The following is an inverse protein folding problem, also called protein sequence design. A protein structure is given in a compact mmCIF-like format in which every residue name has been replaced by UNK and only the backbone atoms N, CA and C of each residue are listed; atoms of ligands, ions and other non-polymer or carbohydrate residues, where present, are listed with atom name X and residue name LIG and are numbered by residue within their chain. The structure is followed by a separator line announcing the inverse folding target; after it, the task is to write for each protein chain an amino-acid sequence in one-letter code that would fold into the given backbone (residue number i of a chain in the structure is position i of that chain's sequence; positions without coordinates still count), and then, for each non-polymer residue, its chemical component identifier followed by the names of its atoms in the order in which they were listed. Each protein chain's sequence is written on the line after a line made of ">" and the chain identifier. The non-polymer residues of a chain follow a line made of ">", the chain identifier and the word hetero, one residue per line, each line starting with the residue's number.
data_IF_534267936921
#
_entry.id   IF_534267936921
#
_cell.length_a   1.000
_cell.length_b   1.000
_cell.length_c   1.000
_cell.angle_alpha   90.00
_cell.angle_beta   90.00
_cell.angle_gamma   90.00
#
_symmetry.space_group_name_H-M   'P 1'
#
loop_
_entity.id
_entity.type
_entity.pdbx_description
1 polymer ?
#
# COMPACT_ATOMS: atom_id res chain seq x y z
N UNK A 1 5.91 38.20 -16.99
CA UNK A 1 5.79 38.06 -18.02
C UNK A 1 4.94 36.14 -17.76
N UNK A 2 3.42 36.26 -18.22
CA UNK A 2 3.03 35.12 -17.69
C UNK A 2 3.27 33.79 -18.92
N UNK A 3 4.53 33.58 -19.01
CA UNK A 3 4.81 32.67 -19.52
C UNK A 3 5.05 31.65 -18.39
N UNK A 4 4.21 30.05 -19.26
CA UNK A 4 4.74 28.80 -18.35
C UNK A 4 6.08 28.34 -18.03
N UNK A 5 6.97 27.74 -17.09
CA UNK A 5 8.04 26.81 -17.25
C UNK A 5 7.53 25.44 -17.83
N UNK A 6 8.06 25.40 -18.29
CA UNK A 6 8.30 23.97 -18.91
C UNK A 6 9.55 23.04 -18.59
N UNK A 7 9.42 22.35 -17.43
CA UNK A 7 10.66 21.62 -16.85
C UNK A 7 10.47 19.91 -18.05
N UNK A 8 12.11 19.79 -18.13
CA UNK A 8 12.51 18.77 -19.12
C UNK A 8 13.57 18.13 -18.26
N UNK A 9 13.41 16.76 -18.07
CA UNK A 9 14.55 15.94 -17.11
C UNK A 9 15.22 15.31 -18.60
N UNK A 10 16.63 14.53 -18.81
CA UNK A 10 17.17 14.08 -19.48
C UNK A 10 18.00 13.15 -18.49
N UNK A 11 17.60 11.55 -19.01
CA UNK A 11 18.50 10.42 -18.35
C UNK A 11 19.71 10.42 -19.41
N UNK A 12 20.95 11.03 -18.57
CA UNK A 12 22.10 11.30 -18.65
C UNK A 12 22.89 11.62 -18.14
N UNK A 13 24.01 10.80 -17.90
CA UNK A 13 25.27 11.09 -16.37
C UNK A 13 26.55 11.45 -17.23
N UNK A 14 27.43 12.15 -16.95
CA UNK A 14 28.52 12.40 -17.71
C UNK A 14 29.78 11.28 -16.96
N UNK A 15 30.80 10.94 -17.28
CA UNK A 15 31.51 9.88 -17.36
C UNK A 15 31.82 9.92 -15.49
N UNK A 16 32.50 8.54 -14.57
CA UNK A 16 32.83 9.17 -13.75
C UNK A 16 34.42 9.55 -13.40
N UNK A 17 34.90 9.96 -14.84
CA UNK A 17 35.99 10.15 -14.56
C UNK A 17 35.92 12.00 -14.91
N UNK A 18 35.11 12.41 -15.42
CA UNK A 18 34.58 13.48 -15.56
C UNK A 18 33.58 13.99 -14.21
N UNK A 19 33.47 13.32 -13.72
CA UNK A 19 33.37 13.63 -11.96
C UNK A 19 34.26 13.77 -10.90
N UNK A 20 35.13 12.59 -11.44
CA UNK A 20 36.44 12.90 -10.31
C UNK A 20 37.08 13.65 -10.37
N UNK A 21 37.34 14.11 -11.98
CA UNK A 21 38.25 15.65 -12.42
C UNK A 21 38.01 16.63 -11.96
N UNK A 22 36.54 16.74 -11.35
CA UNK A 22 35.88 18.03 -11.11
C UNK A 22 36.04 18.67 -9.54
N UNK A 23 36.01 16.89 -8.80
CA UNK A 23 36.86 17.24 -7.73
C UNK A 23 38.02 17.32 -7.45
N UNK A 24 38.69 17.50 -8.30
CA UNK A 24 40.54 18.28 -8.33
C UNK A 24 40.41 19.35 -8.30
N UNK A 25 39.32 19.88 -9.92
CA UNK A 25 39.56 21.65 -10.10
C UNK A 25 38.89 21.11 -11.51
N UNK A 26 37.64 22.87 -10.49
CA UNK A 26 36.40 23.06 -11.89
C UNK A 26 36.53 23.11 -13.36
N UNK A 27 37.82 23.70 -13.68
CA UNK A 27 38.57 23.91 -14.59
C UNK A 27 38.27 22.57 -15.56
N UNK A 28 39.03 21.26 -14.91
CA UNK A 28 39.36 20.15 -15.45
C UNK A 28 37.97 19.73 -16.29
N UNK A 29 36.73 20.01 -15.40
CA UNK A 29 35.41 19.15 -15.93
C UNK A 29 34.86 20.33 -17.39
N UNK A 30 35.06 21.41 -17.19
CA UNK A 30 35.20 22.57 -18.69
C UNK A 30 35.87 21.64 -19.67
N UNK A 31 37.39 22.03 -19.64
CA UNK A 31 37.88 21.26 -20.68
C UNK A 31 37.36 19.68 -20.98
N UNK A 32 36.73 19.24 -20.01
CA UNK A 32 36.77 17.72 -20.27
C UNK A 32 34.88 17.56 -20.99
N UNK A 33 34.12 18.68 -21.21
CA UNK A 33 32.93 18.59 -22.00
C UNK A 33 32.66 17.97 -23.21
N UNK A 34 33.91 18.70 -24.05
CA UNK A 34 33.35 17.99 -25.34
C UNK A 34 34.01 16.36 -25.53
N UNK A 35 34.51 16.43 -24.93
CA UNK A 35 34.39 14.74 -24.92
C UNK A 35 33.35 13.97 -24.69
N UNK A 36 32.57 14.37 -23.53
CA UNK A 36 31.74 13.28 -22.46
C UNK A 36 30.30 13.90 -23.55
N UNK A 37 30.16 15.01 -24.51
CA UNK A 37 29.33 15.34 -25.32
C UNK A 37 29.67 14.14 -26.28
N UNK A 38 31.19 13.85 -27.37
CA UNK A 38 31.59 13.00 -28.08
C UNK A 38 31.43 11.61 -27.44
N UNK A 39 30.92 10.84 -26.32
CA UNK A 39 31.44 9.93 -25.95
C UNK A 39 29.92 9.25 -25.73
N UNK A 40 28.71 10.26 -25.99
CA UNK A 40 27.32 10.26 -26.02
C UNK A 40 26.98 9.90 -27.68
N UNK A 41 27.86 10.01 -28.82
CA UNK A 41 27.64 9.65 -29.70
C UNK A 41 26.84 7.99 -29.69
N UNK A 42 25.51 7.62 -30.52
CA UNK A 42 25.17 6.12 -30.70
C UNK A 42 24.29 5.72 -29.74
N UNK A 43 24.34 6.89 -28.57
CA UNK A 43 23.41 6.30 -27.28
C UNK A 43 22.29 7.13 -26.83
N UNK A 44 21.00 5.92 -26.51
CA UNK A 44 19.62 6.52 -26.59
C UNK A 44 20.03 7.48 -25.28
N UNK A 45 19.52 8.90 -25.33
CA UNK A 45 18.76 9.48 -23.93
C UNK A 45 17.51 8.88 -23.70
N UNK A 46 16.96 9.18 -23.02
CA UNK A 46 15.56 9.10 -22.66
C UNK A 46 15.70 10.67 -22.01
N UNK A 47 14.00 11.35 -22.53
CA UNK A 47 13.71 12.53 -22.33
C UNK A 47 12.55 12.28 -21.45
N UNK A 48 11.87 13.22 -20.55
CA UNK A 48 11.06 13.34 -19.97
C UNK A 48 10.42 14.92 -19.80
N UNK A 49 9.29 15.59 -20.75
CA UNK A 49 8.67 16.91 -20.53
C UNK A 49 7.54 16.60 -19.68
N UNK A 50 7.49 17.55 -18.15
CA UNK A 50 6.96 17.62 -17.12
C UNK A 50 5.52 18.80 -17.83
N UNK A 51 4.61 18.86 -16.94
CA UNK A 51 3.61 19.74 -17.30
C UNK A 51 4.01 21.03 -16.62
N UNK A 52 3.09 22.09 -17.96
CA UNK A 52 3.36 23.32 -17.65
C UNK A 52 3.32 23.91 -16.29
N UNK A 53 4.48 24.47 -15.41
CA UNK A 53 4.21 25.38 -14.46
C UNK A 53 3.37 26.71 -14.80
N UNK A 54 2.52 26.59 -14.18
CA UNK A 54 1.59 28.49 -14.30
C UNK A 54 2.39 29.20 -13.66
N UNK A 55 1.97 30.40 -14.32
CA UNK A 55 2.92 31.86 -13.14
C UNK A 55 1.83 31.82 -11.93
N UNK A 56 0.60 31.45 -11.77
CA UNK A 56 0.55 31.53 -10.47
C UNK A 56 0.78 30.65 -9.43
N UNK A 57 1.43 29.09 -9.70
CA UNK A 57 2.20 28.20 -9.41
C UNK A 57 3.52 29.00 -8.37
N UNK A 58 4.12 29.64 -9.21
CA UNK A 58 5.26 30.60 -8.99
C UNK A 58 5.01 32.16 -8.17
N UNK A 59 4.28 32.76 -8.21
CA UNK A 59 4.17 33.93 -7.92
C UNK A 59 4.53 34.47 -6.24
N UNK A 60 3.67 33.27 -5.67
CA UNK A 60 4.36 33.45 -4.21
C UNK A 60 5.51 33.50 -3.07
N UNK A 61 6.26 32.58 -4.36
CA UNK A 61 8.04 32.28 -4.41
C UNK A 61 8.93 33.89 -3.81
N UNK A 62 8.87 33.89 -2.34
CA UNK A 62 9.53 35.45 -2.01
C UNK A 62 11.13 35.41 -2.49
N UNK A 63 11.50 33.96 -2.55
CA UNK A 63 13.06 34.18 -2.84
C UNK A 63 13.57 33.32 -4.29
N UNK A 64 14.76 33.62 -4.70
CA UNK A 64 15.11 32.92 -5.73
C UNK A 64 15.84 31.16 -5.62
N UNK A 65 15.88 31.32 -4.13
CA UNK A 65 16.27 30.56 -3.58
C UNK A 65 15.41 29.30 -3.62
N UNK A 66 14.36 29.54 -3.45
CA UNK A 66 13.35 28.84 -2.90
C UNK A 66 12.24 28.77 -4.30
N UNK A 67 12.30 29.31 -5.09
CA UNK A 67 11.85 29.24 -6.71
C UNK A 67 12.78 27.65 -6.91
N UNK A 68 14.15 28.59 -6.88
CA UNK A 68 15.09 27.66 -7.88
C UNK A 68 15.03 26.18 -6.87
N UNK A 69 14.97 25.97 -6.16
CA UNK A 69 14.49 24.69 -5.42
C UNK A 69 13.20 23.93 -5.58
N UNK A 70 12.06 24.76 -5.75
CA UNK A 70 11.10 24.23 -6.55
C UNK A 70 11.27 23.96 -7.69
N UNK A 71 11.45 24.46 -8.87
CA UNK A 71 11.66 24.13 -10.03
C UNK A 71 12.67 22.83 -10.23
N UNK A 72 14.06 22.72 -9.24
CA UNK A 72 14.71 21.48 -9.52
C UNK A 72 14.13 20.82 -8.91
N UNK A 73 12.85 20.25 -8.42
CA UNK A 73 12.41 19.14 -7.93
C UNK A 73 11.33 18.88 -8.73
N UNK A 74 11.10 19.43 -9.00
CA UNK A 74 9.83 20.04 -10.41
C UNK A 74 10.95 18.73 -11.41
N UNK A 75 11.50 19.64 -11.70
CA UNK A 75 12.51 18.78 -12.77
C UNK A 75 12.94 17.18 -12.30
N UNK A 76 13.36 17.40 -11.51
CA UNK A 76 14.08 15.66 -11.42
C UNK A 76 13.34 14.70 -10.96
N UNK A 77 12.10 15.48 -10.24
CA UNK A 77 10.35 14.49 -9.97
C UNK A 77 10.44 13.43 -11.63
N UNK A 78 10.55 13.95 -12.46
CA UNK A 78 10.19 13.43 -13.72
C UNK A 78 11.38 11.84 -14.00
N UNK A 79 12.31 11.90 -13.57
CA UNK A 79 13.29 10.60 -13.45
C UNK A 79 12.85 9.32 -12.95
N UNK A 80 11.67 9.55 -12.21
CA UNK A 80 11.16 8.52 -11.32
C UNK A 80 10.22 7.62 -12.40
N UNK A 81 10.06 8.26 -13.32
CA UNK A 81 8.83 7.94 -14.63
C UNK A 81 9.51 6.78 -15.52
N UNK A 82 10.95 6.84 -15.35
CA UNK A 82 11.45 6.57 -16.56
C UNK A 82 11.88 5.30 -15.97
N UNK A 83 11.91 4.94 -14.24
CA UNK A 83 12.28 3.38 -13.45
C UNK A 83 10.44 2.73 -13.06
N UNK A 84 9.49 3.62 -13.73
CA UNK A 84 8.04 2.98 -13.14
C UNK A 84 8.09 1.45 -14.47
N UNK A 85 8.04 0.46 -13.47
CA UNK A 85 8.06 -1.02 -14.36
C UNK A 85 6.40 -0.75 -14.82
N UNK A 86 6.35 -1.35 -16.21
CA UNK A 86 4.81 -1.26 -16.87
C UNK A 86 4.50 -2.39 -16.25
N UNK A 87 2.79 -1.84 -15.27
CA UNK A 87 2.17 -2.50 -15.19
C UNK A 87 1.53 -3.58 -15.79
N UNK A 88 1.70 -3.67 -17.27
CA UNK A 88 1.39 -4.80 -17.98
C UNK A 88 2.02 -5.95 -18.01
N UNK A 89 2.79 -6.21 -17.58
CA UNK A 89 3.55 -7.43 -17.55
C UNK A 89 3.45 -7.96 -15.87
N UNK A 90 2.35 -7.94 -15.69
CA UNK A 90 2.38 -8.75 -14.13
C UNK A 90 2.36 -9.98 -13.50
N UNK A 91 2.37 -10.63 -14.84
CA UNK A 91 2.03 -12.02 -14.81
C UNK A 91 3.83 -13.00 -14.56
N UNK A 92 4.13 -11.91 -13.46
CA UNK A 92 5.64 -12.84 -12.97
C UNK A 92 5.51 -13.89 -12.14
N UNK A 93 4.29 -14.04 -11.38
CA UNK A 93 4.09 -16.19 -10.38
C UNK A 93 3.65 -16.61 -11.75
N UNK A 94 3.90 -17.44 -11.73
CA UNK A 94 3.69 -18.96 -12.56
C UNK A 94 2.54 -19.22 -12.36
N UNK A 95 1.88 -20.22 -13.87
CA UNK A 95 0.87 -20.42 -13.95
C UNK A 95 0.07 -21.14 -12.90
N UNK A 96 0.87 -21.36 -11.49
CA UNK A 96 0.00 -21.63 -10.94
C UNK A 96 -1.66 -21.14 -10.44
N UNK A 97 -2.72 -21.89 -10.88
CA UNK A 97 -4.15 -20.88 -10.61
C UNK A 97 -4.48 -22.53 -9.18
N UNK A 98 -4.40 -20.98 -8.11
CA UNK A 98 -5.21 -22.11 -6.62
C UNK A 98 -6.87 -23.24 -7.33
N UNK A 99 -6.96 -23.93 -6.73
CA UNK A 99 -8.14 -24.42 -6.93
C UNK A 99 -9.43 -24.28 -5.79
N UNK A 100 -10.13 -22.83 -6.25
CA UNK A 100 -11.30 -22.63 -5.78
C UNK A 100 -11.89 -23.79 -5.12
N UNK A 101 -12.96 -23.72 -4.32
CA UNK A 101 -13.78 -24.29 -3.06
C UNK A 101 -15.05 -25.08 -4.36
N UNK A 102 -15.56 -26.09 -4.65
CA UNK A 102 -16.80 -26.32 -4.84
C UNK A 102 -17.99 -25.38 -4.63
N UNK A 103 -18.36 -24.40 -5.49
CA UNK A 103 -19.66 -23.21 -5.13
C UNK A 103 -20.41 -24.40 -4.11
N UNK A 104 -21.05 -25.38 -4.29
CA UNK A 104 -21.91 -26.47 -3.83
C UNK A 104 -21.95 -26.42 -1.96
N UNK A 105 -20.65 -26.94 -2.18
CA UNK A 105 -19.81 -27.28 -0.59
C UNK A 105 -19.94 -26.12 0.06
N UNK A 106 -19.61 -24.34 -0.59
CA UNK A 106 -19.15 -23.19 0.38
C UNK A 106 -20.97 -22.95 0.51
N UNK A 107 -21.95 -23.14 -0.36
CA UNK A 107 -22.95 -22.87 -0.39
C UNK A 107 -23.87 -23.53 0.79
N UNK A 108 -23.47 -24.82 0.77
CA UNK A 108 -23.64 -25.41 2.23
C UNK A 108 -23.41 -25.65 3.61
N UNK A 109 -22.11 -24.70 3.77
CA UNK A 109 -21.78 -24.51 4.71
C UNK A 109 -22.28 -23.01 5.43
N UNK A 110 -22.43 -22.26 4.60
CA UNK A 110 -23.01 -21.16 4.45
C UNK A 110 -24.49 -21.36 5.00
N UNK A 111 -25.61 -21.95 4.67
CA UNK A 111 -26.26 -22.66 5.52
C UNK A 111 -26.50 -23.25 6.92
N UNK A 112 -25.05 -23.44 6.92
CA UNK A 112 -24.89 -23.58 8.59
C UNK A 112 -24.45 -22.93 9.55
N UNK A 113 -24.46 -21.19 8.86
CA UNK A 113 -23.89 -19.99 9.14
C UNK A 113 -25.26 -19.41 9.68
N UNK A 114 -26.53 -19.11 9.59
CA UNK A 114 -27.70 -18.54 9.75
C UNK A 114 -27.35 -17.45 11.12
N UNK A 115 -26.75 -17.94 12.16
CA UNK A 115 -25.99 -17.09 13.36
C UNK A 115 -25.35 -16.21 13.30
N UNK A 116 -24.58 -16.42 12.16
CA UNK A 116 -22.99 -15.56 12.35
C UNK A 116 -23.55 -14.51 11.39
N UNK A 117 -24.32 -14.53 10.58
CA UNK A 117 -24.82 -13.25 9.27
C UNK A 117 -25.00 -12.20 10.17
N UNK A 118 -24.87 -10.96 9.69
CA UNK A 118 -24.85 -9.62 9.69
C UNK A 118 -25.56 -9.16 9.24
N UNK A 119 -26.30 -8.97 8.03
CA UNK A 119 -26.98 -8.51 7.51
C UNK A 119 -27.25 -9.09 5.98
N UNK A 120 -28.58 -8.62 4.89
CA UNK A 120 -28.15 -8.85 3.52
C UNK A 120 -28.59 -7.48 2.87
N UNK A 121 -28.17 -7.31 1.68
CA UNK A 121 -28.56 -6.62 1.37
C UNK A 121 -27.88 -7.33 -0.50
N UNK A 122 -30.02 -7.00 -1.14
CA UNK A 122 -29.61 -7.10 -2.54
C UNK A 122 -29.48 -9.09 -2.49
N UNK A 123 -28.57 -9.31 -3.56
CA UNK A 123 -27.76 -10.70 -3.65
C UNK A 123 -27.04 -11.22 -2.34
N UNK A 124 -26.23 -10.41 -1.85
CA UNK A 124 -25.11 -10.01 -0.50
C UNK A 124 -25.59 -10.33 0.58
N UNK A 125 -24.62 -11.85 1.66
CA UNK A 125 -24.74 -11.91 2.54
C UNK A 125 -24.01 -11.23 3.04
N UNK A 126 -23.73 -10.70 4.55
CA UNK A 126 -22.52 -10.36 5.09
C UNK A 126 -22.11 -11.49 6.28
N UNK A 127 -21.03 -11.76 6.57
CA UNK A 127 -20.99 -13.00 7.90
C UNK A 127 -20.08 -12.34 8.91
N UNK A 128 -19.76 -13.13 9.87
CA UNK A 128 -18.84 -12.73 11.02
C UNK A 128 -18.38 -13.55 11.82
N UNK A 129 -17.33 -14.58 11.45
CA UNK A 129 -17.47 -16.16 11.86
C UNK A 129 -15.99 -16.40 12.38
N UNK A 130 -15.80 -17.47 12.96
CA UNK A 130 -14.64 -17.98 13.77
C UNK A 130 -13.89 -18.61 12.66
N UNK A 131 -12.36 -19.11 12.31
CA UNK A 131 -11.88 -19.93 11.45
C UNK A 131 -12.34 -21.05 11.72
N UNK A 132 -12.64 -22.09 12.78
CA UNK A 132 -12.99 -23.12 13.31
C UNK A 132 -14.35 -23.32 12.65
N UNK A 133 -15.35 -22.73 12.32
CA UNK A 133 -16.21 -23.06 12.26
C UNK A 133 -16.95 -22.83 10.71
N UNK A 134 -15.50 -22.60 10.03
CA UNK A 134 -16.03 -21.94 8.17
C UNK A 134 -14.76 -22.51 7.27
N UNK A 135 -14.55 -24.10 7.35
CA UNK A 135 -13.22 -24.60 6.87
C UNK A 135 -13.06 -24.64 5.59
N UNK A 136 -14.27 -24.50 4.73
CA UNK A 136 -14.33 -24.51 3.36
C UNK A 136 -14.16 -22.68 2.94
N UNK A 137 -14.85 -22.22 3.69
CA UNK A 137 -15.40 -20.73 3.34
C UNK A 137 -13.32 -20.03 3.57
N UNK A 138 -12.79 -20.64 4.87
CA UNK A 138 -11.42 -20.42 4.94
C UNK A 138 -10.66 -20.39 3.69
N UNK A 139 -10.39 -21.81 3.14
CA UNK A 139 -9.82 -22.12 2.46
C UNK A 139 -10.06 -21.16 1.28
N UNK A 140 -11.40 -21.04 0.55
CA UNK A 140 -11.92 -20.25 -0.21
C UNK A 140 -11.31 -18.73 -0.14
N UNK A 141 -11.80 -17.98 1.10
CA UNK A 141 -11.00 -17.03 1.10
C UNK A 141 -9.44 -16.89 1.21
N UNK A 142 -8.91 -17.89 1.55
CA UNK A 142 -7.77 -17.96 1.44
C UNK A 142 -6.98 -18.07 -0.12
N UNK A 143 -7.59 -18.42 -0.83
CA UNK A 143 -7.59 -18.86 -2.63
C UNK A 143 -7.52 -17.42 -3.44
N UNK A 144 -9.10 -16.97 -2.77
CA UNK A 144 -9.65 -15.21 -3.53
C UNK A 144 -8.24 -14.25 -2.96
N UNK A 145 -7.57 -14.23 -1.82
CA UNK A 145 -6.66 -13.47 -1.14
C UNK A 145 -5.95 -13.49 -1.62
N UNK A 146 -5.11 -14.58 -1.69
CA UNK A 146 -3.69 -15.16 -2.59
C UNK A 146 -4.12 -14.55 -3.91
N UNK A 147 -4.92 -15.00 -5.26
CA UNK A 147 -5.59 -14.32 -6.42
C UNK A 147 -5.17 -12.62 -6.18
N UNK A 148 -5.94 -11.85 -5.17
CA UNK A 148 -6.07 -10.58 -4.97
C UNK A 148 -4.93 -9.93 -4.68
N UNK A 149 -4.23 -10.71 -3.92
CA UNK A 149 -2.52 -9.87 -3.78
C UNK A 149 -1.95 -10.49 -4.63
N UNK A 150 -1.55 -11.28 -5.15
CA UNK A 150 -0.95 -11.87 -6.84
C UNK A 150 -0.71 -10.34 -7.68
N UNK A 151 -2.32 -10.13 -8.45
CA UNK A 151 -2.49 -9.19 -9.26
C UNK A 151 -2.16 -7.78 -8.83
N UNK A 152 -1.66 -7.63 -7.59
CA UNK A 152 -0.58 -5.97 -6.93
C UNK A 152 0.70 -6.92 -6.36
N UNK A 153 1.26 -7.36 -6.71
CA UNK A 153 2.49 -7.92 -6.59
C UNK A 153 2.69 -8.18 -4.86
N UNK A 154 2.16 -8.25 -4.29
CA UNK A 154 1.79 -8.56 -2.75
C UNK A 154 1.36 -10.08 -2.21
N UNK A 155 1.11 -10.80 -3.24
CA UNK A 155 1.12 -12.50 -3.24
C UNK A 155 1.91 -13.19 -2.10
N UNK A 156 1.96 -14.23 -1.82
CA UNK A 156 2.62 -15.04 -0.71
C UNK A 156 3.48 -16.00 -1.67
N UNK A 157 3.06 -16.26 -2.67
CA UNK A 157 3.72 -16.96 -3.80
C UNK A 157 3.27 -18.76 -3.30
N UNK A 158 2.47 -18.88 -2.41
CA UNK A 158 1.81 -19.88 -2.21
C UNK A 158 0.25 -20.60 -2.72
N UNK A 159 -0.28 -21.62 -2.48
CA UNK A 159 -1.64 -22.35 -2.96
C UNK A 159 -2.49 -21.51 -2.17
N UNK A 160 -2.69 -20.68 -1.14
CA UNK A 160 -3.75 -20.11 -0.26
C UNK A 160 -2.54 -18.89 0.63
N UNK A 161 -3.34 -17.88 0.66
CA UNK A 161 -2.63 -17.02 1.74
C UNK A 161 -3.85 -16.91 3.07
N UNK A 162 -2.91 -17.66 4.01
CA UNK A 162 -3.70 -18.32 4.97
C UNK A 162 -2.58 -18.69 6.28
N UNK A 163 -2.14 -18.12 7.36
CA UNK A 163 -1.02 -17.68 8.39
C UNK A 163 -1.92 -18.11 9.48
N UNK A 164 -1.05 -18.11 10.59
CA UNK A 164 -1.19 -19.19 12.03
C UNK A 164 -2.08 -17.69 12.51
N UNK A 165 -2.28 -16.61 12.56
CA UNK A 165 -3.34 -15.69 13.11
C UNK A 165 -4.85 -15.67 12.23
N UNK A 166 -4.58 -16.49 11.20
CA UNK A 166 -6.09 -16.93 10.64
C UNK A 166 -6.78 -17.84 11.86
N UNK A 167 -6.26 -18.48 12.27
CA UNK A 167 -6.68 -19.22 13.13
C UNK A 167 -7.42 -19.16 14.70
N UNK A 168 -7.16 -17.94 14.95
CA UNK A 168 -7.95 -17.14 16.07
C UNK A 168 -8.17 -15.53 16.12
N UNK A 169 -7.89 -15.49 14.56
CA UNK A 169 -8.76 -14.19 14.33
C UNK A 169 -10.02 -14.19 13.71
N UNK A 170 -11.30 -13.49 13.75
CA UNK A 170 -12.54 -13.57 13.25
C UNK A 170 -12.42 -13.12 11.60
N UNK A 171 -13.63 -13.24 11.09
CA UNK A 171 -13.20 -13.38 9.41
C UNK A 171 -14.85 -12.55 9.72
N UNK A 172 -15.01 -11.52 8.73
CA UNK A 172 -15.77 -10.94 8.20
C UNK A 172 -15.80 -11.13 6.53
N UNK A 173 -16.81 -11.55 5.94
CA UNK A 173 -16.77 -12.04 4.54
C UNK A 173 -18.12 -11.53 3.73
N UNK A 174 -18.58 -11.30 2.44
CA UNK A 174 -19.65 -11.34 2.03
C UNK A 174 -19.93 -12.50 1.15
N UNK A 175 -20.79 -12.98 1.15
CA UNK A 175 -20.98 -13.76 0.36
C UNK A 175 -22.33 -13.40 -0.97
N UNK A 176 -22.09 -13.66 -2.43
CA UNK A 176 -22.61 -13.66 -3.29
C UNK A 176 -23.88 -14.93 -3.16
N UNK A 177 -25.03 -14.63 -2.85
CA UNK A 177 -25.81 -16.05 -3.32
C UNK A 177 -26.16 -16.46 -4.32
N UNK A 178 -26.07 -15.04 -5.06
CA UNK A 178 -26.48 -16.25 -6.80
C UNK A 178 -25.66 -16.90 -7.62
N UNK A 179 -24.15 -16.16 -7.03
CA UNK A 179 -23.07 -16.71 -7.74
C UNK A 179 -22.32 -17.73 -7.15
N UNK A 180 -22.76 -17.79 -5.46
CA UNK A 180 -22.16 -19.03 -4.88
C UNK A 180 -20.61 -18.54 -4.27
N UNK A 181 -20.23 -17.26 -4.36
CA UNK A 181 -18.80 -17.34 -4.37
C UNK A 181 -18.53 -15.93 -2.83
N UNK A 182 -17.11 -15.79 -2.75
CA UNK A 182 -16.59 -15.18 -2.10
C UNK A 182 -16.11 -14.06 -2.57
N UNK A 183 -17.19 -12.72 -2.36
CA UNK A 183 -16.79 -11.43 -2.62
C UNK A 183 -15.99 -10.68 -2.48
N UNK A 184 -15.45 -11.17 -1.25
CA UNK A 184 -14.43 -10.17 0.00
C UNK A 184 -14.74 -10.52 1.19
N UNK A 185 -13.33 -10.07 2.00
CA UNK A 185 -12.94 -10.59 3.43
C UNK A 185 -12.27 -9.60 3.88
N UNK A 186 -12.62 -9.37 5.54
CA UNK A 186 -11.39 -8.80 6.32
C UNK A 186 -11.06 -10.03 7.31
N UNK A 187 -9.82 -9.76 7.83
CA UNK A 187 -8.96 -10.42 8.79
C UNK A 187 -9.38 -9.53 10.02
N UNK A 188 -10.08 -9.96 11.51
CA UNK A 188 -10.53 -9.22 12.59
C UNK A 188 -9.67 -9.60 13.62
N UNK A 189 -8.71 -9.02 13.86
CA UNK A 189 -8.29 -9.16 15.99
C UNK A 189 -9.08 -8.89 16.79
N UNK A 190 -9.32 -9.55 17.57
CA UNK A 190 -10.00 -9.32 18.76
C UNK A 190 -8.57 -8.87 20.06
N UNK A 191 -8.10 -7.63 19.75
CA UNK A 191 -6.43 -7.00 20.53
C UNK A 191 -7.01 -7.68 22.02
N UNK A 192 -7.85 -7.20 22.59
CA UNK A 192 -8.38 -8.09 24.57
C UNK A 192 -8.31 -9.68 24.30
N UNK A 193 -8.78 -10.49 23.77
CA UNK A 193 -8.86 -11.31 23.69
C UNK A 193 -7.69 -12.45 23.48
N UNK A 194 -6.92 -11.53 22.33
CA UNK A 194 -5.75 -11.83 21.87
C UNK A 194 -4.55 -12.01 22.71
N UNK A 195 -4.36 -10.49 23.11
CA UNK A 195 -3.54 -10.50 24.16
C UNK A 195 -3.30 -11.20 25.52
N UNK A 196 -4.72 -11.36 25.98
CA UNK A 196 -5.40 -12.42 27.36
C UNK A 196 -4.32 -13.34 26.86
N UNK A 197 -4.63 -14.18 25.97
CA UNK A 197 -4.51 -15.64 25.38
C UNK A 197 -2.86 -15.72 24.93
N UNK A 198 -2.47 -15.08 24.07
CA UNK A 198 -1.21 -14.90 23.31
C UNK A 198 -0.11 -13.98 23.98
N UNK A 199 -0.42 -12.82 24.57
CA UNK A 199 -0.14 -11.86 24.63
C UNK A 199 0.34 -10.49 23.87
N UNK A 200 1.08 -10.31 23.42
CA UNK A 200 1.04 -8.98 22.29
C UNK A 200 2.00 -9.59 21.35
N UNK A 201 2.46 -10.62 21.68
CA UNK A 201 3.10 -11.34 20.04
C UNK A 201 1.89 -11.87 19.19
N UNK A 202 0.98 -12.11 19.85
CA UNK A 202 -0.77 -12.67 19.02
C UNK A 202 -1.07 -11.59 18.61
N UNK A 203 -0.97 -10.56 18.22
CA UNK A 203 -1.06 -9.41 17.30
C UNK A 203 -0.17 -9.56 16.08
N UNK A 204 -0.61 -9.60 14.84
CA UNK A 204 0.14 -9.20 13.51
C UNK A 204 0.86 -7.66 13.29
N UNK A 205 -0.04 -6.83 13.77
CA UNK A 205 0.90 -5.92 13.56
C UNK A 205 2.12 -5.76 14.57
N UNK A 206 2.28 -6.65 16.23
CA UNK A 206 3.57 -6.37 16.60
C UNK A 206 4.79 -7.10 16.09
N UNK A 207 4.68 -7.77 14.24
CA UNK A 207 5.94 -8.18 13.60
C UNK A 207 5.89 -7.42 13.14
N UNK A 208 5.18 -6.15 13.39
CA UNK A 208 5.83 -5.29 11.86
C UNK A 208 6.20 -3.96 12.74
N UNK A 209 5.68 -3.68 14.20
CA UNK A 209 5.75 -2.72 14.93
C UNK A 209 6.04 -2.68 16.26
N UNK A 210 6.88 -1.70 17.18
CA UNK A 210 6.94 -2.25 18.55
C UNK A 210 5.51 -1.17 19.47
N UNK A 211 5.13 -1.32 20.08
CA UNK A 211 4.29 -0.59 20.85
C UNK A 211 4.93 -0.04 22.00
N UNK A 212 4.76 1.27 22.32
CA UNK A 212 5.53 1.75 24.00
C UNK A 212 4.41 1.44 24.81
N UNK A 213 4.65 1.49 25.93
CA UNK A 213 3.86 1.23 27.05
C UNK A 213 2.66 2.14 27.09
N UNK A 214 2.35 3.07 27.38
CA UNK A 214 1.36 3.75 27.04
C UNK A 214 0.87 3.77 25.95
N UNK A 215 0.81 2.96 24.94
CA UNK A 215 -0.16 2.13 24.18
C UNK A 215 -0.92 1.02 24.41
N UNK A 216 0.05 0.32 25.01
CA UNK A 216 -1.41 -1.01 25.55
C UNK A 216 -2.68 -0.80 25.77
N UNK A 217 -2.78 -0.37 26.97
CA UNK A 217 -4.16 -0.04 27.59
C UNK A 217 -5.25 0.17 26.30
N UNK A 218 -4.58 1.26 25.35
CA UNK A 218 -6.21 1.26 23.86
C UNK A 218 -5.94 -0.23 23.08
N UNK A 219 -4.98 -0.96 23.08
CA UNK A 219 -5.47 -2.14 22.41
C UNK A 219 -6.36 -3.21 22.72
N UNK A 220 -6.63 -3.11 24.22
CA UNK A 220 -7.90 -3.42 25.12
C UNK A 220 -8.93 -2.94 24.73
N UNK A 221 -8.73 -1.67 23.67
CA UNK A 221 -10.71 -1.26 23.17
C UNK A 221 -10.45 -1.46 21.45
N UNK A 222 -9.82 -1.80 21.37
CA UNK A 222 -8.89 -1.73 19.53
C UNK A 222 -9.32 -3.55 19.26
N UNK A 223 -9.76 -3.08 17.25
CA UNK A 223 -10.07 -4.27 16.69
C UNK A 223 -8.52 -4.22 16.05
N UNK A 224 -7.93 -5.08 15.79
CA UNK A 224 -6.55 -5.23 14.52
C UNK A 224 -7.40 -5.90 13.13
N UNK A 225 -7.13 -4.78 12.31
CA UNK A 225 -7.66 -4.81 11.20
C UNK A 225 -6.69 -5.70 9.77
N UNK A 226 -6.79 -6.40 9.34
CA UNK A 226 -5.86 -7.04 8.24
C UNK A 226 -6.21 -7.58 7.12
N UNK A 227 -5.35 -8.28 6.43
CA UNK A 227 -5.93 -8.87 4.70
C UNK A 227 -7.29 -8.65 4.03
N UNK A 228 -7.30 -7.43 4.57
CA UNK A 228 -8.37 -6.51 3.30
C UNK A 228 -8.25 -7.33 2.00
N UNK A 229 -9.42 -7.56 1.10
CA UNK A 229 -9.28 -8.02 -0.16
C UNK A 229 -10.88 -7.75 -0.67
N UNK A 230 -11.05 -7.30 -1.93
CA UNK A 230 -12.38 -7.77 -2.56
C UNK A 230 -11.55 -8.87 -3.94
N UNK A 231 -12.41 -9.86 -3.98
CA UNK A 231 -12.15 -10.82 -5.32
C UNK A 231 -12.39 -10.08 -6.45
N UNK A 232 -11.39 -10.55 -7.63
CA UNK A 232 -10.99 -9.61 -8.96
C UNK A 232 -11.88 -9.47 -9.40
N UNK A 233 -13.13 -10.16 -9.76
CA UNK A 233 -14.19 -10.52 -10.26
C UNK A 233 -15.36 -9.27 -9.66
N UNK A 234 -15.04 -8.92 -8.48
CA UNK A 234 -15.78 -7.51 -8.34
C UNK A 234 -15.20 -6.41 -7.87
N UNK A 235 -13.70 -6.11 -7.99
CA UNK A 235 -12.93 -5.27 -7.86
C UNK A 235 -13.12 -3.73 -9.01
N UNK A 236 -14.14 -3.89 -10.10
CA UNK A 236 -15.00 -2.75 -10.57
C UNK A 236 -16.21 -2.22 -10.17
N UNK A 237 -16.47 -3.16 -8.89
CA UNK A 237 -17.86 -2.63 -8.30
C UNK A 237 -17.49 -1.76 -7.19
N UNK A 238 -17.65 -0.61 -6.61
CA UNK A 238 -17.78 -0.20 -5.86
C UNK A 238 -18.48 -0.63 -3.84
N UNK A 239 -19.59 -1.70 -4.88
CA UNK A 239 -20.60 -1.88 -3.63
C UNK A 239 -19.68 -2.99 -2.80
N UNK A 240 -19.10 -3.65 -2.78
CA UNK A 240 -18.77 -5.12 -2.31
C UNK A 240 -17.65 -4.39 -1.19
N UNK A 241 -16.72 -3.29 -1.75
CA UNK A 241 -16.32 -2.21 -0.41
C UNK A 241 -17.09 -2.17 0.15
N UNK A 242 -18.15 -1.21 0.08
CA UNK A 242 -18.77 -0.41 1.11
C UNK A 242 -19.86 -1.47 1.76
N UNK A 243 -20.11 -2.69 1.24
CA UNK A 243 -20.82 -3.38 2.43
C UNK A 243 -19.76 -4.28 2.98
N UNK A 244 -18.39 -4.18 2.86
CA UNK A 244 -17.25 -4.99 3.64
C UNK A 244 -17.23 -3.59 4.46
N UNK A 245 -17.35 -2.43 4.57
CA UNK A 245 -17.41 -1.04 5.42
C UNK A 245 -18.38 -1.75 6.35
N UNK A 246 -19.73 -1.35 5.37
CA UNK A 246 -20.38 -1.60 6.56
C UNK A 246 -20.70 -2.80 7.44
N UNK A 247 -19.96 -3.94 7.63
CA UNK A 247 -20.11 -5.10 7.66
C UNK A 247 -18.99 -4.68 8.95
N UNK A 248 -18.03 -3.78 8.86
CA UNK A 248 -17.31 -3.58 10.29
C UNK A 248 -18.08 -2.97 11.50
N UNK A 249 -19.09 -1.53 10.85
CA UNK A 249 -19.65 -0.93 11.60
C UNK A 249 -20.73 -1.96 11.95
N UNK A 250 -21.49 -2.81 11.69
CA UNK A 250 -21.71 -3.90 12.50
C UNK A 250 -21.21 -4.86 13.48
N UNK A 251 -19.85 -5.08 13.66
CA UNK A 251 -19.25 -5.37 14.06
C UNK A 251 -18.75 -4.50 15.56
N UNK A 252 -19.21 -3.42 15.23
CA UNK A 252 -18.98 -2.09 16.31
C UNK A 252 -20.34 -2.64 17.42
N UNK A 253 -21.54 -2.43 16.60
CA UNK A 253 -22.66 -2.77 17.50
C UNK A 253 -22.88 -3.77 18.24
N UNK A 254 -21.78 -4.50 17.70
CA UNK A 254 -22.12 -5.91 18.92
C UNK A 254 -20.92 -6.00 19.85
N UNK A 255 -20.13 -4.90 19.59
CA UNK A 255 -18.57 -4.89 20.66
C UNK A 255 -18.43 -3.32 21.02
N UNK A 256 -19.77 -2.88 21.84
CA UNK A 256 -19.67 -1.49 21.78
C UNK A 256 -18.56 -0.54 22.61
N UNK A 257 -17.47 -1.55 23.40
CA UNK A 257 -16.47 -1.08 24.32
C UNK A 257 -15.40 -0.72 22.95
N UNK A 258 -15.38 -1.48 21.59
CA UNK A 258 -14.26 -0.90 20.71
C UNK A 258 -14.31 0.64 20.62
N UNK A 259 -13.30 1.23 20.62
CA UNK A 259 -12.86 2.29 20.13
C UNK A 259 -11.58 2.97 19.06
N UNK A 260 -11.23 1.54 18.41
CA UNK A 260 -10.13 1.95 17.95
C UNK A 260 -10.25 1.04 16.71
N UNK A 261 -10.27 1.32 15.39
CA UNK A 261 -9.33 0.02 14.60
C UNK A 261 -7.51 0.30 14.49
N UNK A 262 -7.04 -0.54 14.95
CA UNK A 262 -5.64 -0.53 13.77
C UNK A 262 -5.65 -1.64 12.61
N UNK A 263 -4.32 -1.23 11.51
CA UNK A 263 -3.94 -2.16 10.87
C UNK A 263 -2.95 -2.01 10.26
N UNK A 264 -1.86 -2.47 9.44
CA UNK A 264 -0.72 -2.05 8.91
C UNK A 264 -1.77 -1.77 7.17
N UNK A 265 -1.15 -1.12 6.73
CA UNK A 265 -1.53 -0.35 4.65
C UNK A 265 0.55 -1.04 4.60
N UNK A 266 0.32 -1.76 3.09
CA UNK A 266 1.26 -2.11 2.27
C UNK A 266 1.14 -0.49 1.53
N UNK A 267 2.05 -0.17 1.11
CA UNK A 267 2.37 0.29 0.10
C UNK A 267 2.97 -0.46 -1.21
N UNK A 268 2.23 -1.04 -2.15
CA UNK A 268 3.05 -1.54 -3.43
C UNK A 268 4.16 -1.20 -3.83
N UNK A 269 5.15 -2.07 -3.63
CA UNK A 269 6.65 -2.16 -4.27
C UNK A 269 6.77 -1.74 -5.81
N UNK A 270 5.94 -1.78 -6.30
CA UNK A 270 5.61 -1.33 -8.04
C UNK A 270 6.68 0.52 -8.08
N UNK A 271 5.32 1.00 -6.93
CA UNK A 271 5.49 2.30 -7.13
C UNK A 271 6.97 2.88 -7.08
N UNK A 272 7.26 3.59 -7.78
CA UNK A 272 8.81 3.97 -8.10
C UNK A 272 9.13 4.58 -6.35
N UNK A 273 10.46 4.71 -5.79
CA UNK A 273 10.91 5.14 -4.48
C UNK A 273 10.32 6.16 -4.35
N UNK A 274 10.93 6.91 -5.23
CA UNK A 274 10.41 8.84 -4.76
C UNK A 274 8.80 8.98 -4.30
N UNK A 275 7.49 7.96 -5.44
CA UNK A 275 6.16 8.07 -4.81
C UNK A 275 6.08 7.32 -3.68
N UNK A 276 6.54 6.09 -3.21
CA UNK A 276 6.39 6.34 -1.71
C UNK A 276 7.17 6.98 -1.09
N UNK A 277 7.82 7.50 -1.37
CA UNK A 277 8.28 8.51 -0.09
C UNK A 277 7.65 9.91 -0.23
N UNK A 278 7.02 10.04 -1.02
CA UNK A 278 5.67 11.44 -1.12
C UNK A 278 4.80 10.90 -0.58
N UNK A 279 3.99 9.53 -0.60
CA UNK A 279 2.94 8.77 -0.04
C UNK A 279 3.26 8.86 1.59
N UNK A 280 4.07 8.46 1.87
CA UNK A 280 4.72 8.35 3.69
C UNK A 280 4.96 9.82 3.91
N UNK A 281 5.79 10.74 3.36
CA UNK A 281 5.56 12.16 4.20
C UNK A 281 4.32 12.85 4.30
N UNK A 282 3.38 12.53 3.14
CA UNK A 282 2.01 13.82 3.09
C UNK A 282 1.20 12.95 4.35
N UNK A 283 1.32 11.33 4.44
CA UNK A 283 0.30 11.06 5.84
C UNK A 283 1.01 11.52 6.85
N UNK A 284 2.29 11.34 6.69
CA UNK A 284 3.04 11.76 8.36
C UNK A 284 2.39 13.02 8.73
N UNK A 285 2.36 14.08 7.54
CA UNK A 285 2.15 15.28 7.43
C UNK A 285 0.93 16.05 8.10
N UNK A 286 0.12 14.99 6.98
CA UNK A 286 -1.38 15.47 7.21
C UNK A 286 -2.14 14.99 7.88
N UNK A 287 -2.12 13.29 8.56
CA UNK A 287 -2.75 12.30 8.84
C UNK A 287 -1.78 11.65 10.21
N UNK A 288 -0.99 11.96 10.79
CA UNK A 288 -0.46 12.07 11.96
C UNK A 288 -1.03 12.14 13.21
N UNK A 289 -1.48 11.28 13.89
CA UNK A 289 -2.19 11.67 15.17
C UNK A 289 -1.28 12.31 16.03
N UNK A 290 -1.24 12.97 16.70
CA UNK A 290 -0.62 13.29 17.85
C UNK A 290 -0.32 13.03 18.74
N UNK A 291 -1.57 12.53 19.77
CA UNK A 291 -1.63 11.53 20.51
C UNK A 291 -1.03 9.84 20.16
N UNK A 292 -1.15 9.49 19.43
CA UNK A 292 -0.23 8.24 18.83
C UNK A 292 0.90 8.40 17.83
N UNK A 293 0.79 8.80 17.21
CA UNK A 293 2.26 8.97 16.65
C UNK A 293 3.31 8.59 16.51
N UNK A 294 3.51 9.00 18.43
CA UNK A 294 4.76 9.18 18.65
C UNK A 294 4.90 7.54 19.60
N UNK A 295 4.02 7.27 19.85
CA UNK A 295 3.69 5.39 20.76
C UNK A 295 3.75 4.42 19.56
N UNK A 296 4.13 4.27 18.17
CA UNK A 296 4.06 3.18 18.23
C UNK A 296 5.47 3.27 16.74
N UNK A 297 6.86 2.43 17.05
CA UNK A 297 7.75 2.43 15.77
C UNK A 297 7.84 1.46 15.08
N UNK A 298 8.23 1.24 14.00
CA UNK A 298 8.09 0.16 12.79
C UNK A 298 9.50 0.11 13.71
N UNK A 299 9.52 -1.91 13.32
CA UNK A 299 10.67 -2.30 13.52
C UNK A 299 11.80 -2.36 12.53
N UNK A 300 11.46 -1.83 10.93
CA UNK A 300 12.16 -1.61 9.97
C UNK A 300 11.57 -0.81 9.49
N UNK A 301 12.67 0.56 9.93
CA UNK A 301 12.28 1.69 9.30
C UNK A 301 12.22 2.41 8.19
N UNK A 302 10.77 2.91 7.40
CA UNK A 302 11.01 3.59 6.29
C UNK A 302 12.04 4.36 6.11
N UNK A 303 13.20 4.08 4.86
CA UNK A 303 14.23 4.86 4.36
C UNK A 303 13.89 5.82 2.82
N UNK A 304 13.67 6.87 3.29
CA UNK A 304 13.19 7.91 2.10
C UNK A 304 14.04 7.33 0.95
N UNK A 305 13.67 7.27 -0.43
CA UNK A 305 14.46 7.55 -1.59
C UNK A 305 13.99 8.56 -2.33
N UNK A 306 14.47 9.76 -2.27
CA UNK A 306 13.98 10.88 -2.86
C UNK A 306 14.98 11.38 -4.44
N UNK A 307 16.24 10.08 -3.81
CA UNK A 307 17.00 10.67 -5.16
C UNK A 307 17.97 12.09 -5.09
N UNK A 308 17.47 12.93 -6.30
CA UNK A 308 17.85 14.17 -5.73
C UNK A 308 17.18 15.10 -5.41
N UNK A 309 15.61 14.55 -5.25
CA UNK A 309 14.46 15.49 -4.96
C UNK A 309 14.38 15.99 -3.56
N UNK A 310 14.73 16.84 -3.15
CA UNK A 310 14.04 17.42 -1.67
C UNK A 310 12.56 17.13 -1.01
N UNK A 311 11.84 16.57 -0.16
CA UNK A 311 10.33 15.91 -0.33
C UNK A 311 9.33 17.53 0.65
N UNK A 312 10.73 17.83 1.34
CA UNK A 312 9.87 18.73 2.61
C UNK A 312 9.79 19.82 1.54
N UNK A 313 10.57 20.46 0.18
CA UNK A 313 10.26 21.68 -0.67
C UNK A 313 9.13 21.04 -1.66
N UNK A 314 8.62 20.25 -1.68
CA UNK A 314 7.49 20.02 -2.68
C UNK A 314 6.12 20.24 -1.82
#
# INVERSE_FOLDING_TARGET
>A
SGVPIIPVYFDGQNSALFHLMGKIHPLLRTVRLPHELSNKKKKTVALRIGHPISFSEIEDFTTLQDLGAYLYNRTYALESHLYSHDFSNLNTYGEYVPKPVDPQVLAAEIETRSSDKLFSAGSYDCFFSSYKDIPNIMHEIGVRREESFRNVGEGTGAEIDTDKFDTYYKHLYIWDREKKGIVGAYRLGMCKEIIKQYGIDGLYSNSLFRYKAPFIPHLEKTIELGRSFVALSHQKEALPLALLIKGLFYVLLKYPDIKYFIGPVSISSWYPPLYRTFMIYYLKQKHADSKFSGLVDPIEPFEPQAGRVDVGAL
#
